data_IF_030979394697
#
_entry.id   IF_030979394697
#
_cell.length_a   1.000
_cell.length_b   1.000
_cell.length_c   1.000
_cell.angle_alpha   90.00
_cell.angle_beta   90.00
_cell.angle_gamma   90.00
#
_symmetry.space_group_name_H-M   'P 1'
#
loop_
_entity.id
_entity.type
_entity.pdbx_description
1 polymer ?
#
# COMPACT_ATOMS: atom_id res chain seq x y z
N UNK A 1 -13.83 0.46 -13.62
CA UNK A 1 -13.36 1.46 -13.97
C UNK A 1 -13.41 2.32 -15.38
N UNK A 2 -13.50 3.70 -15.16
CA UNK A 2 -12.63 4.48 -14.43
C UNK A 2 -13.01 4.68 -13.46
N UNK A 3 -14.33 4.75 -12.84
CA UNK A 3 -14.66 5.27 -11.59
C UNK A 3 -13.97 4.85 -10.03
N UNK A 4 -13.66 3.70 -10.26
CA UNK A 4 -12.91 2.66 -8.93
C UNK A 4 -11.44 3.43 -8.61
N UNK A 5 -11.06 4.46 -9.84
CA UNK A 5 -9.57 4.44 -9.81
C UNK A 5 -10.32 6.05 -8.05
N UNK A 6 -11.14 6.44 -8.20
CA UNK A 6 -11.70 7.37 -7.38
C UNK A 6 -11.70 6.95 -5.66
N UNK A 7 -12.11 7.75 -4.86
CA UNK A 7 -12.65 7.20 -3.24
C UNK A 7 -13.83 6.25 -3.37
N UNK A 8 -14.11 5.73 -2.50
CA UNK A 8 -15.59 5.09 -2.02
C UNK A 8 -15.77 5.48 -0.41
N UNK A 9 -16.33 6.83 -0.49
CA UNK A 9 -16.69 7.32 1.08
C UNK A 9 -18.03 6.71 1.39
N UNK A 10 -18.72 5.47 1.09
CA UNK A 10 -19.29 5.00 1.67
C UNK A 10 -18.94 4.01 2.90
N UNK A 11 -17.92 3.39 2.03
CA UNK A 11 -16.88 1.94 3.02
C UNK A 11 -16.35 2.68 3.89
N UNK A 12 -16.65 2.17 4.88
CA UNK A 12 -15.98 2.59 6.45
C UNK A 12 -14.26 2.88 6.26
N UNK A 13 -13.66 2.11 5.12
CA UNK A 13 -12.21 2.55 5.47
C UNK A 13 -11.51 2.09 4.00
N UNK A 14 -10.42 3.07 3.68
CA UNK A 14 -10.26 3.14 1.97
C UNK A 14 -8.84 3.47 2.41
N UNK A 15 -7.66 2.92 1.55
CA UNK A 15 -6.26 3.52 1.46
C UNK A 15 -5.53 3.25 0.06
N UNK A 16 -4.91 4.34 -0.14
CA UNK A 16 -3.86 3.94 -1.51
C UNK A 16 -2.22 4.20 -0.84
N UNK A 17 -1.76 2.90 -0.90
CA UNK A 17 -0.75 2.78 -0.74
C UNK A 17 0.56 2.17 -2.01
N UNK A 18 1.46 3.43 -2.12
CA UNK A 18 2.53 3.38 -3.08
C UNK A 18 3.77 3.36 -2.24
N UNK A 19 4.70 1.95 -3.03
CA UNK A 19 6.06 1.72 -1.71
C UNK A 19 6.94 1.16 -3.14
N UNK A 20 8.08 1.57 -3.24
CA UNK A 20 9.24 1.04 -4.59
C UNK A 20 10.65 1.45 -3.57
N UNK A 21 11.17 0.81 -4.90
CA UNK A 21 12.83 1.18 -4.72
C UNK A 21 13.10 2.09 -5.36
N UNK A 22 14.18 3.40 -5.47
CA UNK A 22 14.77 4.39 -6.03
C UNK A 22 16.10 4.21 -6.16
N UNK A 23 16.66 4.29 -6.97
CA UNK A 23 18.12 4.81 -7.92
C UNK A 23 18.45 5.89 -7.86
N UNK A 24 19.58 6.51 -7.05
CA UNK A 24 20.27 8.01 -6.86
C UNK A 24 20.86 7.87 -8.48
N UNK A 25 21.94 8.81 -8.56
CA UNK A 25 22.30 9.38 -9.30
C UNK A 25 23.80 8.90 -9.34
N UNK A 26 24.19 8.15 -8.13
CA UNK A 26 24.91 7.62 -7.81
C UNK A 26 25.31 6.03 -7.83
N UNK A 27 23.91 5.91 -8.14
CA UNK A 27 23.29 4.17 -8.25
C UNK A 27 23.22 3.45 -6.21
N UNK A 28 23.29 4.54 -5.59
CA UNK A 28 22.86 3.69 -4.61
C UNK A 28 21.15 3.56 -3.96
N UNK A 29 20.49 2.52 -3.54
CA UNK A 29 19.43 2.62 -3.18
C UNK A 29 18.70 3.13 -2.57
N UNK A 30 16.66 3.44 -2.63
CA UNK A 30 16.82 3.97 -1.53
C UNK A 30 14.88 3.29 -1.62
N UNK A 31 14.65 2.93 -0.54
CA UNK A 31 12.94 2.56 -0.14
C UNK A 31 12.20 3.98 0.16
N UNK A 32 11.11 3.91 -0.34
CA UNK A 32 10.03 4.89 -0.38
C UNK A 32 8.85 4.16 -0.01
N UNK A 33 7.76 5.00 0.84
CA UNK A 33 6.95 4.75 0.96
C UNK A 33 5.26 6.14 1.15
N UNK A 34 4.68 5.96 0.21
CA UNK A 34 3.17 6.54 1.12
C UNK A 34 1.98 6.24 0.72
N UNK A 35 1.08 6.60 2.20
CA UNK A 35 -0.21 5.89 2.26
C UNK A 35 -0.78 7.06 2.82
N UNK A 36 -2.47 7.11 1.97
CA UNK A 36 -3.20 8.09 2.25
C UNK A 36 -4.48 6.83 2.35
N UNK A 37 -4.90 7.59 3.88
CA UNK A 37 -6.45 6.61 4.45
C UNK A 37 -7.01 7.48 4.29
N UNK A 38 -8.30 7.09 4.22
CA UNK A 38 -9.61 7.47 4.62
C UNK A 38 -10.75 6.42 5.67
N UNK A 39 -11.57 7.90 6.00
CA UNK A 39 -11.76 6.52 7.82
C UNK A 39 -13.13 7.46 6.92
N UNK A 40 -14.48 6.83 7.16
CA UNK A 40 -15.54 7.20 7.73
C UNK A 40 -15.95 6.45 9.33
N UNK A 41 -15.89 7.25 10.09
CA UNK A 41 -16.33 7.64 11.47
C UNK A 41 -17.26 6.88 11.98
N UNK A 42 -18.42 7.37 11.63
CA UNK A 42 -20.20 6.99 11.62
C UNK A 42 -20.31 8.24 12.55
N UNK A 43 -19.58 8.97 13.18
CA UNK A 43 -19.69 10.01 14.08
C UNK A 43 -20.59 11.58 13.38
N UNK A 44 -21.22 11.66 13.77
CA UNK A 44 -22.48 12.88 13.31
C UNK A 44 -22.98 13.39 11.94
N UNK A 45 -22.84 11.52 11.45
CA UNK A 45 -23.73 10.93 10.11
C UNK A 45 -24.89 12.39 9.60
N UNK A 46 -25.82 12.78 11.23
CA UNK A 46 -27.52 13.18 11.12
C UNK A 46 -26.31 14.67 11.84
N UNK A 47 -25.49 15.38 11.64
CA UNK A 47 -25.27 16.35 12.44
C UNK A 47 -25.00 17.48 10.50
N UNK A 48 -26.13 18.54 10.87
CA UNK A 48 -25.35 19.37 9.84
C UNK A 48 -24.52 20.54 9.72
N UNK A 49 -23.69 20.51 11.06
CA UNK A 49 -22.50 21.10 10.83
C UNK A 49 -21.63 20.38 9.58
N UNK A 50 -20.74 21.43 9.16
CA UNK A 50 -19.49 21.15 8.40
C UNK A 50 -18.22 21.02 9.03
N UNK A 51 -18.58 21.28 10.61
CA UNK A 51 -17.29 20.63 11.00
C UNK A 51 -17.79 19.45 11.62
N UNK A 52 -18.77 18.46 11.42
CA UNK A 52 -19.12 17.26 11.86
C UNK A 52 -17.70 16.06 11.28
N UNK A 53 -17.31 15.39 11.89
CA UNK A 53 -16.16 14.62 11.64
C UNK A 53 -16.17 13.55 10.96
N UNK A 54 -16.91 13.63 9.67
CA UNK A 54 -17.59 12.74 9.12
C UNK A 54 -16.72 11.51 8.56
N UNK A 55 -15.37 12.41 8.20
CA UNK A 55 -14.54 11.56 7.34
C UNK A 55 -13.23 12.12 7.82
N UNK A 56 -12.01 11.20 8.16
CA UNK A 56 -11.03 11.40 8.66
C UNK A 56 -9.77 10.80 7.32
N UNK A 57 -8.82 11.71 7.66
CA UNK A 57 -7.63 11.39 6.42
C UNK A 57 -6.82 11.33 7.38
N UNK A 58 -5.64 10.06 6.66
CA UNK A 58 -4.54 10.08 7.52
C UNK A 58 -3.81 9.68 6.51
N UNK A 59 -2.16 10.06 6.65
CA UNK A 59 -1.50 9.81 5.68
C UNK A 59 0.17 9.47 6.45
N UNK A 60 0.85 8.38 5.71
CA UNK A 60 1.91 8.46 6.37
C UNK A 60 2.88 8.11 4.91
N UNK A 61 4.19 8.89 5.47
CA UNK A 61 5.00 9.03 4.43
C UNK A 61 6.72 8.60 4.63
N UNK A 62 7.35 7.84 4.48
CA UNK A 62 8.76 7.59 4.44
C UNK A 62 9.80 7.13 3.36
N UNK A 63 10.63 7.63 3.84
CA UNK A 63 12.10 6.65 3.24
C UNK A 63 12.91 5.86 4.07
N UNK A 64 13.48 5.41 3.20
CA UNK A 64 14.20 3.96 3.39
C UNK A 64 15.81 4.02 2.70
N UNK A 65 16.55 5.19 3.60
CA UNK A 65 17.84 5.39 3.51
C UNK A 65 18.85 4.49 4.12
N UNK A 66 19.92 3.60 3.53
CA UNK A 66 21.12 2.41 4.08
C UNK A 66 21.89 3.44 5.19
N UNK A 67 22.22 4.13 4.31
CA UNK A 67 23.33 4.89 5.12
C UNK A 67 22.39 5.79 6.84
N UNK A 68 21.53 6.23 6.29
CA UNK A 68 20.62 6.65 7.61
C UNK A 68 20.76 5.65 8.64
N UNK A 69 20.57 4.13 8.46
CA UNK A 69 20.49 3.40 9.16
C UNK A 69 18.99 3.02 9.85
N UNK A 70 18.46 4.18 9.62
CA UNK A 70 16.79 4.15 10.04
C UNK A 70 16.08 4.71 9.48
N UNK A 71 14.37 4.57 9.09
CA UNK A 71 13.49 4.86 8.74
C UNK A 71 13.34 6.10 8.74
N UNK A 72 13.43 6.87 8.00
CA UNK A 72 12.85 8.61 8.30
C UNK A 72 11.54 8.41 7.53
N UNK A 73 10.69 9.03 8.89
CA UNK A 73 9.13 8.65 8.56
C UNK A 73 8.31 10.33 8.90
N UNK A 74 7.23 10.76 8.38
CA UNK A 74 6.11 11.69 9.03
C UNK A 74 5.07 11.26 8.52
N UNK A 75 3.92 11.73 9.50
CA UNK A 75 2.77 11.12 9.21
C UNK A 75 1.53 12.56 9.33
N UNK A 76 0.59 12.41 8.90
CA UNK A 76 -0.77 13.68 9.32
C UNK A 76 -1.80 13.11 9.18
N UNK A 77 -2.72 13.98 9.96
CA UNK A 77 -4.02 13.49 10.03
C UNK A 77 -4.38 14.99 9.81
N UNK A 78 -5.98 14.95 9.36
CA UNK A 78 -6.79 15.72 9.36
C UNK A 78 -8.35 15.24 9.02
N UNK A 79 -9.11 16.15 9.45
CA UNK A 79 -10.43 15.76 9.16
C UNK A 79 -10.99 16.49 7.81
N UNK A 80 -11.72 15.71 6.89
CA UNK A 80 -12.15 16.05 5.57
C UNK A 80 -12.69 17.09 5.51
N UNK A 81 -12.56 18.27 4.71
CA UNK A 81 -12.93 19.58 4.66
C UNK A 81 -12.55 20.36 4.65
N UNK A 82 -12.75 21.56 3.84
CA UNK A 82 -12.36 23.04 4.03
C UNK A 82 -11.24 23.31 2.95
N UNK A 83 -11.01 22.41 2.06
CA UNK A 83 -9.78 22.33 1.39
C UNK A 83 -8.31 21.78 1.90
N UNK A 84 -8.07 21.63 3.30
CA UNK A 84 -7.30 21.41 4.34
C UNK A 84 -6.81 19.69 3.87
N UNK A 85 -8.14 18.88 3.93
CA UNK A 85 -7.78 17.18 3.77
C UNK A 85 -8.71 17.16 2.73
N UNK A 86 -8.93 15.96 1.64
CA UNK A 86 -10.26 15.33 1.00
C UNK A 86 -9.46 14.66 -0.01
N UNK A 87 -10.78 14.55 -0.77
CA UNK A 87 -10.14 12.96 -1.56
C UNK A 87 -11.16 13.72 -2.74
N UNK A 88 -11.25 13.34 -4.09
CA UNK A 88 -11.88 12.71 -4.91
C UNK A 88 -12.86 11.67 -5.75
N UNK A 89 -13.84 11.87 -6.66
CA UNK A 89 -14.56 10.90 -7.08
C UNK A 89 -14.36 10.13 -8.03
N UNK A 90 -13.98 8.99 -8.75
CA UNK A 90 -13.66 8.80 -10.21
C UNK A 90 -12.43 9.13 -10.72
N UNK A 91 -11.24 9.29 -9.65
CA UNK A 91 -9.65 9.38 -10.09
C UNK A 91 -9.36 9.41 -9.16
N UNK A 92 -8.12 8.51 -8.64
CA UNK A 92 -7.08 8.52 -7.82
C UNK A 92 -6.69 10.40 -7.01
N UNK A 93 -7.05 10.95 -6.25
CA UNK A 93 -6.50 11.98 -5.74
C UNK A 93 -7.38 12.52 -4.22
N UNK A 94 -6.30 12.58 -3.60
CA UNK A 94 -6.31 12.34 -1.74
C UNK A 94 -5.01 13.62 -1.23
N UNK A 95 -5.43 14.40 -0.72
CA UNK A 95 -4.83 15.35 0.19
C UNK A 95 -4.67 15.40 1.57
N UNK A 96 -3.68 16.07 2.19
CA UNK A 96 -3.77 16.71 3.90
C UNK A 96 -2.91 17.87 3.78
N UNK A 97 -2.84 19.01 3.54
CA UNK A 97 -2.60 20.06 3.32
C UNK A 97 -1.27 20.05 2.09
N UNK A 98 -0.37 20.31 1.65
CA UNK A 98 0.29 20.05 0.76
C UNK A 98 1.31 18.50 0.22
N UNK A 99 0.32 17.93 1.37
CA UNK A 99 1.02 16.25 0.82
C UNK A 99 -0.17 15.75 -0.10
N UNK A 100 -0.17 15.12 -1.83
CA UNK A 100 -0.96 14.49 -2.48
C UNK A 100 -0.15 13.18 -2.69
N UNK A 101 -1.48 12.62 -3.25
CA UNK A 101 -1.08 11.44 -4.04
C UNK A 101 -2.21 11.64 -5.56
N UNK A 102 -2.33 11.70 -6.33
CA UNK A 102 -3.06 12.36 -7.49
C UNK A 102 -2.63 11.28 -8.48
N UNK A 103 -3.86 11.02 -9.85
CA UNK A 103 -3.98 10.36 -10.76
C UNK A 103 -4.03 11.16 -11.83
N UNK A 104 -3.75 11.11 -13.41
CA UNK A 104 -4.04 11.89 -14.43
C UNK A 104 -3.62 10.62 -15.48
N UNK A 105 -4.69 10.29 -15.54
CA UNK A 105 -4.17 8.74 -17.03
C UNK A 105 -3.50 7.84 -16.60
N UNK A 106 -2.38 7.13 -17.03
CA UNK A 106 -2.00 6.23 -16.22
C UNK A 106 -1.03 6.82 -15.61
N UNK A 107 -1.04 8.29 -15.38
CA UNK A 107 0.39 8.45 -14.20
C UNK A 107 -0.36 8.99 -12.84
N UNK A 108 0.21 8.65 -11.76
CA UNK A 108 0.22 9.07 -10.58
C UNK A 108 1.52 9.56 -10.19
N UNK A 109 1.30 11.51 -9.35
CA UNK A 109 2.03 11.91 -8.52
C UNK A 109 2.31 11.67 -7.17
N UNK A 110 3.37 11.30 -6.91
CA UNK A 110 3.30 12.05 -4.82
C UNK A 110 4.08 13.34 -5.12
N UNK A 111 3.07 13.49 -3.60
CA UNK A 111 4.09 14.98 -3.79
C UNK A 111 3.81 15.04 -1.84
N UNK A 112 5.54 14.96 -1.12
CA UNK A 112 5.23 14.77 0.54
C UNK A 112 6.25 15.61 0.78
N UNK A 113 6.20 16.52 1.49
CA UNK A 113 7.26 17.63 2.72
C UNK A 113 7.42 17.56 3.85
N UNK A 114 8.00 16.54 4.43
CA UNK A 114 8.61 15.70 5.32
C UNK A 114 9.36 16.81 6.55
N UNK A 115 9.84 16.51 7.72
CA UNK A 115 10.33 17.11 8.38
C UNK A 115 11.77 17.08 7.75
N UNK A 116 12.28 15.77 7.91
CA UNK A 116 14.02 15.67 7.34
C UNK A 116 13.81 14.72 5.74
N UNK A 117 12.54 15.09 5.06
CA UNK A 117 12.93 14.42 3.91
C UNK A 117 11.62 15.39 2.91
N UNK A 118 11.34 15.50 2.16
CA UNK A 118 10.68 15.03 1.09
C UNK A 118 10.99 14.74 -0.35
N UNK A 119 9.51 14.64 -1.34
CA UNK A 119 9.89 14.00 -2.27
C UNK A 119 8.65 14.25 -3.46
N UNK A 120 9.03 14.47 -4.69
CA UNK A 120 8.00 14.76 -5.82
C UNK A 120 8.19 13.37 -6.86
N UNK A 121 7.51 12.32 -7.02
CA UNK A 121 7.59 11.56 -7.58
C UNK A 121 6.34 11.03 -8.90
N UNK A 122 6.82 11.06 -10.35
CA UNK A 122 5.79 10.44 -10.78
C UNK A 122 5.87 8.91 -10.82
N UNK A 123 4.77 8.37 -10.50
CA UNK A 123 4.74 6.45 -11.08
C UNK A 123 3.99 5.92 -12.07
N UNK A 124 4.78 5.61 -13.08
CA UNK A 124 3.41 5.22 -14.77
C UNK A 124 3.43 4.09 -14.91
N UNK A 125 2.25 3.32 -15.07
CA UNK A 125 2.25 1.97 -16.19
C UNK A 125 1.30 2.07 -16.97
N UNK A 126 1.35 1.14 -17.94
CA UNK A 126 0.47 1.44 -19.43
C UNK A 126 -0.29 0.01 -18.83
N UNK A 127 0.28 -0.93 -17.84
CA UNK A 127 -0.52 -2.35 -18.06
C UNK A 127 -2.20 -1.60 -16.89
N UNK A 128 -3.11 -3.13 -17.48
CA UNK A 128 -4.35 -2.77 -16.17
C UNK A 128 -3.87 -2.68 -14.88
N UNK A 129 -5.31 -2.38 -14.08
CA UNK A 129 -4.97 -2.99 -12.74
C UNK A 129 -5.10 -4.29 -12.77
N UNK A 130 -3.93 -4.76 -11.71
CA UNK A 130 -4.25 -5.93 -11.14
C UNK A 130 -5.86 -6.13 -10.26
N UNK A 131 -6.43 -6.58 -10.73
CA UNK A 131 -7.46 -7.14 -9.88
C UNK A 131 -7.15 -8.26 -8.40
N UNK A 132 -7.09 -8.13 -7.56
CA UNK A 132 -6.79 -8.95 -6.65
C UNK A 132 -7.97 -9.79 -5.88
N UNK A 133 -7.95 -11.18 -6.15
CA UNK A 133 -8.95 -12.22 -5.51
C UNK A 133 -10.34 -12.26 -6.60
N UNK A 134 -11.49 -12.37 -6.52
CA UNK A 134 -12.70 -12.70 -7.95
C UNK A 134 -12.90 -11.50 -8.38
N UNK A 135 -12.22 -10.93 -9.38
CA UNK A 135 -12.68 -9.48 -10.22
C UNK A 135 -12.37 -8.77 -9.05
N UNK A 136 -11.35 -8.62 -8.33
CA UNK A 136 -11.32 -7.23 -7.51
C UNK A 136 -11.95 -7.60 -6.01
N UNK A 137 -12.54 -8.03 -5.87
CA UNK A 137 -13.15 -8.55 -4.31
C UNK A 137 -12.54 -9.82 -3.98
N UNK A 138 -11.60 -9.15 -2.58
CA UNK A 138 -10.79 -10.06 -2.40
C UNK A 138 -11.39 -10.50 -0.41
N UNK A 139 -11.62 -11.66 -0.93
CA UNK A 139 -12.29 -12.25 0.90
C UNK A 139 -10.79 -11.68 1.39
N UNK A 140 -11.53 -12.11 3.02
CA UNK A 140 -10.46 -11.92 3.96
C UNK A 140 -10.88 -12.86 5.22
N UNK A 141 -11.67 -13.89 4.74
CA UNK A 141 -12.40 -14.80 5.55
C UNK A 141 -13.38 -15.96 4.87
N UNK A 142 -13.83 -16.91 5.08
CA UNK A 142 -14.73 -17.64 4.42
C UNK A 142 -16.16 -17.33 4.85
N UNK A 143 -16.32 -16.09 5.32
CA UNK A 143 -17.44 -15.64 5.73
C UNK A 143 -17.15 -14.18 4.49
N UNK A 144 -18.16 -13.66 3.32
CA UNK A 144 -18.41 -13.02 2.87
C UNK A 144 -18.13 -11.47 3.29
N UNK A 145 -18.84 -11.34 4.00
CA UNK A 145 -18.93 -10.09 5.11
C UNK A 145 -17.69 -9.40 5.21
N UNK A 146 -16.11 -10.14 5.37
CA UNK A 146 -14.92 -10.26 5.57
C UNK A 146 -14.38 -9.93 4.19
N UNK A 147 -14.46 -9.09 3.59
CA UNK A 147 -14.11 -8.76 1.97
C UNK A 147 -13.00 -7.37 2.54
N UNK A 148 -12.50 -7.13 1.15
CA UNK A 148 -12.92 -5.82 0.40
C UNK A 148 -12.45 -5.38 -0.70
N UNK A 149 -12.81 -4.36 -2.01
CA UNK A 149 -12.36 -4.50 -3.05
C UNK A 149 -10.58 -3.76 -2.96
N UNK A 150 -10.26 -4.45 -4.33
CA UNK A 150 -8.95 -4.20 -4.05
C UNK A 150 -8.01 -4.44 -5.46
N UNK A 151 -7.17 -3.53 -5.50
CA UNK A 151 -6.76 -3.48 -6.87
C UNK A 151 -5.68 -3.10 -6.53
N UNK A 152 -4.23 -3.53 -7.08
CA UNK A 152 -2.94 -3.40 -7.32
C UNK A 152 -2.84 -2.66 -8.57
N UNK A 153 -1.91 -2.00 -8.97
CA UNK A 153 -0.89 -1.02 -9.98
C UNK A 153 1.00 -1.94 -9.89
N UNK A 154 0.84 -2.81 -10.20
CA UNK A 154 2.57 -3.52 -10.17
C UNK A 154 3.45 -2.76 -11.35
N UNK A 155 4.72 -2.94 -11.20
CA UNK A 155 5.39 -2.35 -12.30
C UNK A 155 5.82 -1.24 -12.88
N UNK A 156 5.03 -0.21 -11.71
CA UNK A 156 4.97 1.14 -11.90
C UNK A 156 6.69 1.91 -11.73
N UNK A 157 6.96 2.42 -13.40
CA UNK A 157 8.30 3.27 -13.46
C UNK A 157 7.96 4.51 -12.53
N UNK A 158 9.15 4.49 -11.89
CA UNK A 158 9.14 6.01 -11.35
C UNK A 158 10.33 6.70 -11.21
N UNK A 159 10.27 8.63 -11.58
CA UNK A 159 11.43 9.25 -11.74
C UNK A 159 10.54 10.45 -10.96
N UNK A 160 11.85 11.55 -10.60
CA UNK A 160 11.27 12.65 -10.03
C UNK A 160 12.14 12.87 -9.19
N UNK A 161 12.05 13.59 -7.99
CA UNK A 161 13.21 14.18 -6.81
C UNK A 161 12.49 13.56 -5.42
N UNK A 162 14.45 13.39 -4.94
CA UNK A 162 14.31 13.45 -3.14
C UNK A 162 14.86 14.36 -2.75
N UNK A 163 14.64 15.07 -1.60
CA UNK A 163 15.43 15.74 -0.88
C UNK A 163 15.85 15.36 0.32
N UNK A 164 16.91 15.36 1.05
CA UNK A 164 17.54 14.41 2.00
C UNK A 164 18.36 15.50 3.11
N UNK A 165 17.88 15.76 4.08
CA UNK A 165 18.76 17.10 4.70
C UNK A 165 19.32 18.40 4.00
N UNK A 166 18.21 18.93 3.48
CA UNK A 166 17.98 20.06 2.39
C UNK A 166 18.42 19.95 1.04
N UNK A 167 19.29 18.47 0.47
CA UNK A 167 20.14 18.55 -0.62
C UNK A 167 18.76 17.54 -1.06
N UNK A 168 18.60 18.34 -2.95
CA UNK A 168 17.85 17.38 -3.39
C UNK A 168 18.53 17.02 -4.47
N UNK A 169 18.04 15.71 -5.14
CA UNK A 169 18.95 14.41 -6.38
C UNK A 169 18.03 14.42 -6.70
N UNK A 170 18.05 14.00 -8.12
CA UNK A 170 17.01 13.27 -9.11
C UNK A 170 17.33 11.60 -8.91
N UNK A 171 16.10 10.99 -8.95
CA UNK A 171 16.00 9.50 -8.82
C UNK A 171 14.96 9.03 -9.94
N UNK A 172 15.34 7.26 -10.16
CA UNK A 172 14.15 6.98 -11.14
C UNK A 172 14.12 5.32 -10.09
N UNK A 173 12.93 4.95 -10.38
CA UNK A 173 13.06 3.19 -9.91
C UNK A 173 11.90 2.48 -10.53
N UNK A 174 10.83 1.67 -9.36
CA UNK A 174 9.62 1.25 -9.56
C UNK A 174 9.02 0.80 -8.64
N UNK A 175 7.92 0.96 -8.46
CA UNK A 175 7.04 0.49 -7.47
C UNK A 175 6.18 -0.16 -7.83
N UNK A 176 5.46 -0.05 -6.06
CA UNK A 176 3.82 -0.85 -6.17
C UNK A 176 2.93 -0.24 -5.75
N UNK A 177 1.74 -0.13 -6.21
CA UNK A 177 0.54 0.87 -5.60
C UNK A 177 -0.65 -0.29 -5.25
N UNK A 178 -0.92 0.00 -4.36
CA UNK A 178 -2.32 -0.44 -4.02
C UNK A 178 -3.58 0.35 -3.43
N UNK A 179 -4.68 -0.08 -4.34
CA UNK A 179 -6.29 0.59 -3.70
C UNK A 179 -6.91 0.07 -3.22
N UNK A 180 -7.59 -0.05 -1.48
CA UNK A 180 -8.20 -0.94 -1.09
C UNK A 180 -9.14 -0.32 -0.12
N UNK A 181 -10.77 -0.91 -0.49
CA UNK A 181 -11.71 -0.41 0.34
C UNK A 181 -12.75 -1.20 0.58
N UNK A 182 -12.83 -1.15 2.15
CA UNK A 182 -13.82 -2.45 3.17
C UNK A 182 -14.54 -1.67 3.96
N UNK A 183 -16.00 -2.19 4.52
CA UNK A 183 -16.27 -2.00 5.73
C UNK A 183 -16.13 -2.75 6.73
N UNK A 184 -15.93 -3.93 6.37
CA UNK A 184 -15.60 -5.01 7.46
C UNK A 184 -14.65 -5.94 6.89
N UNK A 185 -13.37 -5.43 7.43
CA UNK A 185 -12.07 -5.89 6.51
C UNK A 185 -11.37 -7.33 7.08
N UNK A 186 -11.71 -6.96 8.40
CA UNK A 186 -10.70 -8.34 9.47
C UNK A 186 -11.59 -9.27 9.78
N UNK A 187 -11.65 -10.60 10.19
CA UNK A 187 -12.20 -11.56 10.81
C UNK A 187 -12.09 -11.34 12.29
N UNK A 188 -13.55 -11.63 13.05
CA UNK A 188 -12.91 -11.77 14.68
C UNK A 188 -11.63 -12.84 14.93
N UNK A 189 -10.95 -12.23 15.76
CA UNK A 189 -9.72 -12.81 16.17
C UNK A 189 -8.60 -12.73 15.13
N UNK A 190 -8.84 -11.81 14.42
CA UNK A 190 -7.62 -11.68 13.61
C UNK A 190 -6.85 -10.62 14.43
N UNK A 191 -5.52 -10.34 14.52
CA UNK A 191 -4.23 -9.44 15.31
C UNK A 191 -2.95 -9.08 14.18
N UNK A 192 -3.57 -9.47 12.90
CA UNK A 192 -2.48 -8.94 12.02
C UNK A 192 -2.34 -9.50 10.40
N UNK A 193 -2.01 -8.90 9.40
CA UNK A 193 -1.17 -9.78 8.28
C UNK A 193 -0.06 -9.77 8.43
N UNK A 194 1.04 -10.52 7.21
CA UNK A 194 2.20 -9.93 6.49
C UNK A 194 1.30 -10.09 4.83
N UNK A 195 1.74 -9.17 4.38
CA UNK A 195 1.63 -8.76 2.94
C UNK A 195 3.03 -8.62 1.87
N UNK A 196 3.01 -9.44 0.79
CA UNK A 196 4.28 -8.59 0.02
C UNK A 196 3.65 -8.54 -0.99
N UNK A 197 4.14 -7.25 -1.82
CA UNK A 197 3.56 -7.00 -3.70
C UNK A 197 5.70 -7.02 -4.04
N UNK A 198 5.76 -7.91 -5.31
CA UNK A 198 6.84 -8.00 -5.79
C UNK A 198 6.66 -8.27 -7.03
N UNK A 199 7.29 -7.08 -8.04
CA UNK A 199 7.54 -6.83 -9.42
C UNK A 199 8.96 -7.69 -9.83
N UNK A 200 8.52 -8.92 -10.56
CA UNK A 200 9.38 -9.62 -11.00
C UNK A 200 10.57 -8.92 -12.34
N UNK A 201 11.25 -9.62 -12.66
CA UNK A 201 12.30 -8.90 -13.15
C UNK A 201 11.99 -8.95 -15.12
N UNK A 202 11.03 -10.33 -15.02
CA UNK A 202 10.64 -10.77 -16.30
C UNK A 202 9.31 -10.25 -16.70
N UNK A 203 8.82 -8.87 -15.85
CA UNK A 203 7.61 -8.03 -16.06
C UNK A 203 6.54 -8.59 -15.76
N UNK A 204 6.62 -9.86 -14.48
CA UNK A 204 5.21 -10.22 -14.13
C UNK A 204 5.48 -9.60 -12.14
N UNK A 205 4.21 -10.23 -11.54
CA UNK A 205 4.07 -9.23 -10.57
C UNK A 205 3.19 -10.76 -9.68
N UNK A 206 3.37 -10.23 -8.40
CA UNK A 206 2.83 -10.84 -7.46
C UNK A 206 2.44 -10.32 -5.97
N UNK A 207 1.02 -10.50 -5.65
CA UNK A 207 0.78 -10.01 -4.40
C UNK A 207 0.22 -11.19 -3.94
N UNK A 208 1.00 -11.25 -2.72
CA UNK A 208 0.45 -12.48 -1.74
C UNK A 208 -0.18 -11.82 -0.42
N UNK A 209 -0.82 -12.31 0.80
CA UNK A 209 -1.16 -11.86 1.83
C UNK A 209 -1.49 -13.37 3.20
N UNK A 210 -1.31 -13.22 4.25
CA UNK A 210 -1.82 -13.98 5.05
C UNK A 210 -2.52 -12.86 6.56
N UNK A 211 -3.52 -13.52 6.80
CA UNK A 211 -4.07 -13.08 8.08
C UNK A 211 -3.35 -13.87 9.24
N UNK A 212 -3.11 -13.25 10.16
CA UNK A 212 -3.00 -14.05 11.73
C UNK A 212 -3.67 -14.00 12.60
N UNK A 213 -3.80 -14.79 13.85
CA UNK A 213 -5.02 -14.79 15.08
C UNK A 213 -3.51 -14.25 16.18
N UNK A 214 -4.16 -14.70 17.07
CA UNK A 214 -3.27 -13.99 18.21
C UNK A 214 -2.29 -15.01 18.47
N UNK A 215 -2.29 -15.93 18.52
CA UNK A 215 -0.87 -16.92 18.42
C UNK A 215 -0.26 -16.76 17.26
N UNK A 216 -0.48 -15.95 16.32
CA UNK A 216 0.54 -15.85 15.16
C UNK A 216 0.12 -17.27 13.81
N UNK A 217 -0.94 -18.02 14.05
CA UNK A 217 -1.69 -18.79 13.57
C UNK A 217 -2.12 -18.26 12.02
N UNK A 218 -1.98 -18.66 11.05
CA UNK A 218 -2.77 -18.56 10.13
C UNK A 218 -4.03 -18.48 9.87
N UNK A 219 -4.87 -17.79 9.88
CA UNK A 219 -6.66 -18.05 9.48
C UNK A 219 -7.17 -17.45 8.05
N UNK A 220 -6.14 -16.71 7.17
CA UNK A 220 -6.51 -16.74 5.65
C UNK A 220 -5.04 -16.49 5.15
N UNK A 221 -5.36 -16.87 4.06
CA UNK A 221 -4.39 -16.29 2.97
C UNK A 221 -4.85 -15.91 1.55
N UNK A 222 -4.26 -15.21 0.95
CA UNK A 222 -4.91 -15.05 -0.68
C UNK A 222 -3.74 -14.17 -1.39
N UNK A 223 -3.54 -14.71 -2.68
CA UNK A 223 -2.62 -14.34 -3.74
C UNK A 223 -3.18 -13.86 -5.34
N UNK A 224 -2.53 -13.44 -5.88
CA UNK A 224 -2.51 -13.10 -6.93
C UNK A 224 -1.25 -13.12 -8.01
N UNK A 225 -1.28 -13.34 -9.18
CA UNK A 225 0.30 -13.38 -10.13
C UNK A 225 -0.14 -12.91 -11.43
N UNK A 226 0.28 -12.22 -11.83
CA UNK A 226 0.39 -11.66 -13.28
C UNK A 226 1.39 -12.04 -13.81
N UNK A 227 1.18 -12.87 -15.21
CA UNK A 227 2.30 -13.02 -15.62
C UNK A 227 2.21 -12.83 -17.20
N UNK A 228 3.62 -12.18 -17.74
CA UNK A 228 3.48 -11.56 -19.10
C UNK A 228 2.53 -12.42 -20.24
N UNK A 229 1.70 -11.84 -20.68
CA UNK A 229 0.99 -12.42 -21.86
C UNK A 229 -0.46 -14.02 -21.38
N UNK A 230 -0.82 -13.58 -19.66
CA UNK A 230 -1.11 -14.72 -19.50
C UNK A 230 -2.22 -14.41 -18.69
N UNK A 231 -3.38 -15.10 -18.13
CA UNK A 231 -4.82 -14.45 -17.51
C UNK A 231 -4.06 -14.54 -16.49
N UNK A 232 -4.34 -13.35 -15.48
CA UNK A 232 -4.07 -13.11 -14.14
C UNK A 232 -5.02 -14.42 -13.12
N UNK A 233 -3.26 -14.76 -12.66
CA UNK A 233 -3.93 -16.32 -11.40
C UNK A 233 -4.31 -15.97 -10.20
N UNK A 234 -5.67 -16.18 -9.70
CA UNK A 234 -5.76 -16.03 -8.53
C UNK A 234 -5.57 -17.65 -7.33
N UNK A 235 -5.11 -17.31 -6.40
CA UNK A 235 -4.88 -18.34 -5.38
C UNK A 235 -5.33 -18.76 -4.10
N UNK A 236 -6.41 -19.32 -3.77
CA UNK A 236 -7.06 -19.98 -2.78
C UNK A 236 -6.22 -19.86 -1.11
N UNK A 237 -6.48 -19.64 -0.34
CA UNK A 237 -5.79 -20.14 0.99
C UNK A 237 -4.78 -21.03 1.08
N UNK A 238 -5.18 -22.31 0.62
CA UNK A 238 -4.59 -23.30 1.08
C UNK A 238 -3.32 -23.33 -0.13
N UNK A 239 -3.09 -22.46 -1.03
CA UNK A 239 -2.45 -22.14 -1.92
C UNK A 239 -1.39 -21.52 -1.52
N UNK A 240 -1.49 -20.47 -0.61
CA UNK A 240 -0.57 -19.66 -0.09
C UNK A 240 -0.36 -20.01 1.32
N UNK A 241 1.50 -20.02 1.41
CA UNK A 241 1.92 -20.46 2.61
C UNK A 241 3.01 -19.26 2.80
N UNK A 242 3.55 -18.57 3.76
CA UNK A 242 4.43 -17.39 4.50
C UNK A 242 4.86 -18.33 5.66
N UNK A 243 6.42 -18.82 5.18
CA UNK A 243 7.02 -19.56 5.77
C UNK A 243 8.43 -18.74 6.37
N UNK A 244 8.68 -17.92 7.84
CA UNK A 244 9.75 -17.38 8.24
C UNK A 244 11.15 -18.32 8.07
N UNK A 245 11.91 -17.37 7.72
CA UNK A 245 13.22 -17.77 7.33
C UNK A 245 14.37 -17.54 8.50
N UNK A 246 13.89 -16.15 9.02
CA UNK A 246 15.16 -15.65 10.00
C UNK A 246 14.19 -14.42 10.46
N UNK A 247 14.87 -14.37 11.88
CA UNK A 247 14.02 -13.18 12.26
C UNK A 247 15.30 -12.41 13.32
N UNK A 248 14.73 -11.21 13.71
CA UNK A 248 15.44 -10.03 14.66
C UNK A 248 14.35 -9.55 15.22
N UNK A 249 15.27 -9.12 16.46
CA UNK A 249 14.98 -9.04 17.35
C UNK A 249 15.12 -6.96 17.44
N UNK A 250 14.61 -6.31 17.84
CA UNK A 250 14.35 -5.40 17.77
C UNK A 250 15.16 -4.36 19.13
N UNK A 251 16.12 -4.30 19.24
CA UNK A 251 16.98 -3.84 20.86
C UNK A 251 16.04 -2.23 21.43
N UNK A 252 15.32 -1.95 20.67
CA UNK A 252 14.63 -0.87 21.27
C UNK A 252 13.39 -1.01 21.64
N UNK A 253 13.12 -2.21 21.28
CA UNK A 253 11.06 -2.51 22.06
C UNK A 253 11.30 -4.23 22.18
N UNK A 254 12.34 -4.60 22.01
CA UNK A 254 12.18 -6.33 22.29
C UNK A 254 11.11 -6.70 21.55
N UNK A 255 10.41 -6.30 20.48
CA UNK A 255 10.03 -7.33 19.58
C UNK A 255 10.15 -8.13 18.79
N UNK A 256 10.37 -8.78 18.06
CA UNK A 256 10.53 -10.05 17.24
C UNK A 256 9.93 -9.62 15.63
N UNK A 257 10.28 -9.59 14.61
CA UNK A 257 9.90 -9.32 13.24
C UNK A 257 11.17 -10.44 12.45
N UNK A 258 10.03 -11.07 11.66
CA UNK A 258 10.34 -11.77 10.73
C UNK A 258 10.46 -10.95 9.42
N UNK A 259 12.32 -11.26 9.33
CA UNK A 259 13.02 -10.24 8.32
C UNK A 259 13.29 -11.06 7.08
N UNK A 260 13.03 -12.41 6.69
CA UNK A 260 12.97 -13.43 5.28
C UNK A 260 12.12 -13.95 5.73
N UNK A 261 11.91 -14.88 4.37
CA UNK A 261 10.84 -15.39 4.11
C UNK A 261 10.95 -15.80 3.01
N UNK A 262 10.25 -17.35 3.24
CA UNK A 262 9.61 -18.45 2.13
C UNK A 262 8.74 -18.10 2.32
N UNK A 263 7.82 -17.85 0.68
CA UNK A 263 6.74 -17.75 0.55
C UNK A 263 6.48 -18.18 -0.36
N UNK A 264 5.97 -19.65 -0.75
CA UNK A 264 5.22 -20.61 -1.45
C UNK A 264 3.56 -20.12 -2.08
N UNK A 265 3.48 -20.16 -3.20
CA UNK A 265 2.06 -20.52 -3.62
C UNK A 265 1.86 -20.72 -5.61
N UNK A 266 0.97 -21.61 -5.08
CA UNK A 266 1.04 -22.66 -6.04
C UNK A 266 1.76 -23.70 -6.10
N UNK A 267 2.55 -23.59 -6.94
CA UNK A 267 3.81 -24.69 -7.38
C UNK A 267 5.10 -23.54 -7.16
N UNK A 268 4.95 -22.39 -6.93
CA UNK A 268 5.99 -21.23 -7.18
C UNK A 268 6.39 -21.23 -5.74
N UNK A 269 7.83 -20.95 -5.73
CA UNK A 269 8.29 -20.71 -4.21
C UNK A 269 9.61 -19.49 -4.34
N UNK A 270 8.99 -18.56 -3.45
CA UNK A 270 10.17 -16.95 -3.44
C UNK A 270 11.09 -17.42 -2.20
N UNK A 271 12.64 -16.94 -2.07
CA UNK A 271 12.99 -16.94 -0.91
C UNK A 271 12.90 -15.22 -0.65
N UNK A 272 12.54 -14.19 0.03
CA UNK A 272 12.82 -12.75 0.05
C UNK A 272 13.74 -12.68 1.37
N UNK A 273 14.93 -12.24 1.11
CA UNK A 273 15.61 -11.76 1.47
C UNK A 273 15.30 -9.92 1.54
N UNK A 274 16.21 -9.07 2.98
CA UNK A 274 16.22 -7.88 3.22
C UNK A 274 17.38 -7.43 2.41
#
# INVERSE_FOLDING_TARGET
>A
FPDDFGAHPDFRTEWWYATGWLKRQDGQPLGFQITFFRVRTGIGESNASRFAPRQLMLAHAAIADPEYGRLRHSERTARVGFGHAGFTLGRSEVWIGDWRFSQQGNRYQARVHGEDFSYDLALESNAPPLLNGRAGFSSKAADPRHASYYYSRPQLAVSGSVSLKGRAEAVSGHAWLDHEWSSELLPDGAQGWDWVGINLADGSALMAFRLRDTSGNPQWAAGSLRSTGKIDQIFSPQAVNFSPLRRWRSPRTGVEYPVAWRLRIGDRTFDLNP
#
